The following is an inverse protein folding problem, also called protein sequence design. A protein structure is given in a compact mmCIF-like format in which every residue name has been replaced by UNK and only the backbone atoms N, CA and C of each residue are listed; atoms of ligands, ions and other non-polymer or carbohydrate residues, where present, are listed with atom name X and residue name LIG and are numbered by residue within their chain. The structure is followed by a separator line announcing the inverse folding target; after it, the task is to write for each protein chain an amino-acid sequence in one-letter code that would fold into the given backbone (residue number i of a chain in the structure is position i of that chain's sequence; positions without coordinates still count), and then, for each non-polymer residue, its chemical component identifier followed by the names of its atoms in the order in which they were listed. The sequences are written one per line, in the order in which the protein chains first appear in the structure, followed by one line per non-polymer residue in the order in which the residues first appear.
data_IF_139406597838
#
_entry.id   IF_139406597838
#
_cell.length_a   1.000
_cell.length_b   1.000
_cell.length_c   1.000
_cell.angle_alpha   90.00
_cell.angle_beta   90.00
_cell.angle_gamma   90.00
#
_symmetry.space_group_name_H-M   'P 1'
#
loop_
_entity.id
_entity.type
_entity.pdbx_description
1 polymer ?
#
# COMPACT_ATOMS: atom_id res chain seq x y z
N UNK A 1 29.30 17.64 -20.68
CA UNK A 1 28.98 16.86 -20.48
C UNK A 1 29.04 15.87 -19.72
N UNK A 2 28.42 15.68 -18.35
CA UNK A 2 28.67 15.22 -17.43
C UNK A 2 29.55 13.19 -17.85
N UNK A 3 30.74 12.70 -17.29
CA UNK A 3 30.86 11.84 -17.06
C UNK A 3 30.77 11.03 -16.54
N UNK A 4 30.05 10.04 -16.04
CA UNK A 4 29.46 8.50 -15.40
C UNK A 4 31.08 8.50 -14.75
N UNK A 5 30.95 8.79 -12.65
CA UNK A 5 31.79 8.51 -12.08
C UNK A 5 31.71 7.50 -11.15
N UNK A 6 32.27 6.61 -11.23
CA UNK A 6 32.35 5.14 -10.66
C UNK A 6 32.71 5.28 -8.92
N UNK A 7 33.94 6.30 -8.58
CA UNK A 7 34.31 6.29 -7.23
C UNK A 7 32.64 7.22 -6.73
N UNK A 8 32.21 7.77 -6.96
CA UNK A 8 30.99 8.81 -6.64
C UNK A 8 29.70 7.41 -6.44
N UNK A 9 29.92 6.77 -7.65
CA UNK A 9 28.54 5.53 -7.59
C UNK A 9 29.14 4.54 -6.40
N UNK A 10 30.41 4.29 -6.24
CA UNK A 10 30.71 3.47 -5.10
C UNK A 10 30.88 3.73 -3.54
N UNK A 11 30.90 5.16 -3.63
CA UNK A 11 30.85 5.52 -2.24
C UNK A 11 29.45 6.14 -1.46
N UNK A 12 28.76 6.29 -3.01
CA UNK A 12 27.35 6.11 -2.39
C UNK A 12 26.23 4.98 -1.84
N UNK A 13 26.70 3.85 -2.57
CA UNK A 13 26.35 2.50 -2.58
C UNK A 13 25.83 2.31 -1.25
N UNK A 14 26.77 2.70 -0.05
CA UNK A 14 26.30 2.08 1.23
C UNK A 14 26.31 3.46 2.11
N UNK A 15 26.30 4.31 1.70
CA UNK A 15 25.86 5.65 2.00
C UNK A 15 24.73 5.54 3.03
N UNK A 16 24.99 5.85 4.44
CA UNK A 16 24.04 5.76 5.87
C UNK A 16 22.95 6.88 5.78
N UNK A 17 23.42 7.73 5.05
CA UNK A 17 22.02 9.07 4.74
C UNK A 17 20.99 8.72 4.10
N UNK A 18 21.38 7.52 2.98
CA UNK A 18 20.90 7.35 2.10
C UNK A 18 20.07 5.93 2.30
N UNK A 19 20.74 5.19 3.21
CA UNK A 19 19.76 3.89 4.19
C UNK A 19 18.89 4.29 4.85
N UNK A 20 19.18 5.42 5.79
CA UNK A 20 17.92 6.13 6.62
C UNK A 20 17.08 6.08 6.53
N UNK A 21 17.03 7.16 4.85
CA UNK A 21 16.27 7.20 3.98
C UNK A 21 15.64 6.47 3.15
N UNK A 22 16.43 5.07 2.66
CA UNK A 22 15.25 3.69 2.64
C UNK A 22 14.04 2.90 3.82
N UNK A 23 15.12 3.40 5.39
CA UNK A 23 14.06 2.71 6.83
C UNK A 23 12.97 3.69 6.82
N UNK A 24 13.09 4.99 6.17
CA UNK A 24 12.38 5.64 6.74
C UNK A 24 11.17 5.34 5.52
N UNK A 25 11.45 4.91 4.04
CA UNK A 25 10.39 4.76 3.33
C UNK A 25 9.68 3.41 4.05
N UNK A 26 10.67 2.82 4.23
CA UNK A 26 9.61 1.66 5.09
C UNK A 26 8.39 1.82 6.06
N UNK A 27 9.34 2.17 6.97
CA UNK A 27 8.34 2.85 7.84
C UNK A 27 7.07 3.79 8.05
N UNK A 28 7.74 4.45 6.48
CA UNK A 28 5.80 5.16 5.96
C UNK A 28 5.11 4.16 5.35
N UNK A 29 5.61 3.07 4.18
CA UNK A 29 4.95 1.89 3.79
C UNK A 29 4.06 0.92 4.79
N UNK A 30 4.91 0.94 6.11
CA UNK A 30 4.12 0.38 7.48
C UNK A 30 3.14 0.81 7.93
N UNK A 31 3.20 2.10 8.09
CA UNK A 31 2.75 2.86 8.87
C UNK A 31 0.77 3.05 7.69
N UNK A 32 1.34 3.27 6.49
CA UNK A 32 0.14 3.92 5.54
C UNK A 32 -0.71 2.22 5.23
N UNK A 33 0.33 1.35 5.51
CA UNK A 33 -0.19 -0.23 5.15
C UNK A 33 -1.07 -0.64 6.36
N UNK A 34 -1.07 -0.08 7.34
CA UNK A 34 -1.61 -0.39 9.15
C UNK A 34 -2.97 0.39 8.80
N UNK A 35 -2.80 1.97 8.69
CA UNK A 35 -3.99 2.74 8.80
C UNK A 35 -4.82 2.53 7.30
N UNK A 36 -4.39 2.44 6.41
CA UNK A 36 -4.90 2.17 4.99
C UNK A 36 -5.89 0.81 5.14
N UNK A 37 -5.09 0.42 5.35
CA UNK A 37 -6.35 -1.58 5.36
C UNK A 37 -7.38 -0.83 6.58
N UNK A 38 -6.86 -0.59 7.80
CA UNK A 38 -8.32 -0.65 8.21
C UNK A 38 -9.23 0.63 7.77
N UNK A 39 -8.91 1.56 7.32
CA UNK A 39 -9.76 2.25 6.49
C UNK A 39 -10.68 1.79 5.48
N UNK A 40 -10.23 1.04 4.26
CA UNK A 40 -9.81 -0.06 3.72
C UNK A 40 -10.91 -1.29 3.98
N UNK A 41 -11.11 -1.71 5.54
CA UNK A 41 -11.99 -2.56 5.76
C UNK A 41 -13.34 -1.80 5.94
N UNK A 42 -13.28 -0.77 6.92
CA UNK A 42 -14.11 -0.22 7.10
C UNK A 42 -15.08 0.11 6.16
N UNK A 43 -14.27 0.87 4.94
CA UNK A 43 -15.30 1.28 3.32
C UNK A 43 -15.58 0.00 3.17
N UNK A 44 -14.99 -1.36 2.64
CA UNK A 44 -15.21 -2.46 1.90
C UNK A 44 -16.87 -2.98 2.90
N UNK A 45 -16.60 -2.82 4.29
CA UNK A 45 -18.10 -3.27 5.42
C UNK A 45 -19.45 -2.09 4.78
N UNK A 46 -18.66 -1.07 4.79
CA UNK A 46 -20.03 -0.26 4.77
C UNK A 46 -20.68 -0.26 2.88
N UNK A 47 -19.56 -0.67 2.46
CA UNK A 47 -20.36 -0.98 0.66
C UNK A 47 -21.20 -2.42 0.70
N UNK A 48 -20.77 -3.43 1.53
CA UNK A 48 -21.47 -4.23 1.68
C UNK A 48 -22.84 -4.03 2.55
N UNK A 49 -22.50 -2.77 3.10
CA UNK A 49 -24.43 -2.55 3.90
C UNK A 49 -25.28 -2.78 3.34
N UNK A 50 -26.65 -2.73 3.51
CA UNK A 50 -27.85 -2.58 2.96
C UNK A 50 -28.59 -1.22 3.59
N UNK A 51 -27.79 -0.40 3.93
CA UNK A 51 -27.89 0.84 4.10
C UNK A 51 -27.43 1.84 2.80
N UNK A 52 -28.33 1.86 2.01
CA UNK A 52 -27.81 3.51 0.87
C UNK A 52 -26.63 4.32 1.24
N UNK A 53 -27.00 4.83 2.67
CA UNK A 53 -26.48 5.95 3.02
C UNK A 53 -24.85 5.74 3.35
N UNK A 54 -24.76 4.49 3.93
CA UNK A 54 -23.35 3.92 3.98
C UNK A 54 -22.59 3.35 2.97
N UNK A 55 -23.21 2.93 1.89
CA UNK A 55 -22.45 2.47 0.82
C UNK A 55 -22.34 3.84 -0.10
N UNK A 56 -23.67 4.84 -0.07
CA UNK A 56 -23.08 5.46 -0.87
C UNK A 56 -21.93 6.44 -0.71
N UNK A 57 -21.79 6.93 0.46
CA UNK A 57 -20.60 7.50 1.35
C UNK A 57 -19.08 6.90 0.44
N UNK A 58 -19.53 4.84 1.24
CA UNK A 58 -18.15 4.69 0.78
C UNK A 58 -17.43 4.56 -0.71
N UNK A 59 -18.79 4.34 -1.63
CA UNK A 59 -19.08 4.88 -3.07
C UNK A 59 -18.25 6.08 -3.71
N UNK A 60 -18.69 7.07 -2.76
CA UNK A 60 -18.23 8.96 -3.21
C UNK A 60 -16.75 8.48 -2.65
N UNK A 61 -16.38 7.99 -1.49
CA UNK A 61 -14.89 8.37 -0.96
C UNK A 61 -13.94 7.71 -1.96
N UNK A 62 -14.25 6.28 -2.41
CA UNK A 62 -13.19 5.63 -3.41
C UNK A 62 -13.13 6.29 -4.69
N UNK A 63 -14.19 6.76 -5.06
CA UNK A 63 -14.23 7.50 -6.49
C UNK A 63 -13.33 9.01 -5.98
N UNK A 64 -13.60 9.61 -5.00
CA UNK A 64 -12.76 10.59 -5.23
C UNK A 64 -11.17 10.02 -4.70
N UNK A 65 -10.92 9.55 -3.91
CA UNK A 65 -9.45 9.48 -3.69
C UNK A 65 -8.79 8.50 -4.87
N UNK A 66 -9.16 7.39 -5.67
CA UNK A 66 -8.85 7.05 -6.78
C UNK A 66 -9.32 8.03 -7.81
N UNK A 67 -9.78 8.46 -8.01
CA UNK A 67 -10.12 9.53 -9.11
C UNK A 67 -9.16 10.88 -9.05
N UNK A 68 -8.29 11.08 -8.03
CA UNK A 68 -7.35 12.11 -8.14
C UNK A 68 -6.20 11.40 -7.81
N UNK A 69 -5.38 12.35 -8.37
CA UNK A 69 -3.36 11.76 -8.08
C UNK A 69 -3.16 11.82 -6.49
N UNK A 70 -2.52 11.38 -6.29
CA UNK A 70 -1.87 11.25 -4.74
C UNK A 70 -1.19 12.53 -4.28
N UNK A 71 -0.26 12.93 -5.32
CA UNK A 71 0.50 13.72 -5.26
C UNK A 71 -0.62 15.29 -4.63
N UNK A 72 -1.55 15.51 -5.67
CA UNK A 72 -2.43 16.63 -5.41
C UNK A 72 -3.16 16.93 -4.01
N UNK A 73 -3.58 15.29 -3.76
CA UNK A 73 -3.71 15.27 -2.06
C UNK A 73 -2.98 15.77 -1.10
N UNK A 74 -1.24 14.84 -1.26
CA UNK A 74 -0.81 15.24 -0.76
C UNK A 74 -0.45 16.88 -0.36
N UNK A 75 -0.68 17.36 -1.43
CA UNK A 75 -0.28 18.58 -1.67
C UNK A 75 -1.47 19.73 -1.25
N UNK A 76 -2.99 19.68 -1.34
CA UNK A 76 -3.81 19.91 -0.32
C UNK A 76 -3.78 19.59 1.05
N UNK A 77 -3.25 18.34 1.36
CA UNK A 77 -3.27 18.23 2.95
C UNK A 77 -2.18 19.16 3.52
N UNK A 78 -1.14 19.29 3.36
CA UNK A 78 -0.03 19.87 3.81
C UNK A 78 0.35 21.60 3.41
N UNK A 79 -0.08 21.85 2.39
CA UNK A 79 -0.49 23.29 2.22
C UNK A 79 -1.77 23.78 1.74
N UNK A 80 -2.84 22.84 1.91
CA UNK A 80 -4.04 23.83 1.97
C UNK A 80 -5.01 23.98 2.98
N UNK A 81 -5.08 22.51 3.97
CA UNK A 81 -5.51 22.74 5.02
C UNK A 81 -4.98 24.10 6.27
N UNK A 82 -3.86 24.01 5.87
CA UNK A 82 -3.26 25.28 7.16
C UNK A 82 -3.78 26.73 6.81
N UNK A 83 -4.25 26.58 5.56
CA UNK A 83 -5.07 27.81 5.01
C UNK A 83 -6.42 27.93 5.77
N UNK A 84 -7.21 26.45 6.44
CA UNK A 84 -8.37 26.40 7.03
C UNK A 84 -7.95 26.36 8.77
N UNK A 85 -7.04 26.22 9.24
CA UNK A 85 -5.99 26.50 10.37
C UNK A 85 -5.71 24.72 11.14
N UNK A 86 -6.10 23.78 9.81
CA UNK A 86 -5.24 22.54 10.25
C UNK A 86 -4.28 22.04 9.96
N UNK A 87 -3.30 22.15 10.60
CA UNK A 87 -1.49 21.99 10.26
C UNK A 87 -1.27 20.54 10.71
N UNK A 88 -0.67 20.25 9.91
CA UNK A 88 0.52 19.08 9.79
C UNK A 88 1.55 18.96 9.84
N UNK A 89 2.39 18.59 10.40
CA UNK A 89 3.65 18.10 10.12
C UNK A 89 3.97 17.19 8.85
N UNK A 90 5.20 17.62 8.06
CA UNK A 90 5.05 16.71 7.02
C UNK A 90 5.22 15.11 7.01
N UNK A 91 5.34 14.44 7.93
CA UNK A 91 5.08 13.10 8.35
C UNK A 91 3.97 12.34 8.25
N UNK A 92 3.19 13.53 9.49
CA UNK A 92 2.03 13.55 9.75
C UNK A 92 1.11 13.53 8.41
N UNK A 93 1.54 14.55 7.65
CA UNK A 93 0.53 14.83 6.39
C UNK A 93 0.74 13.72 5.21
N UNK A 94 2.16 13.20 4.81
CA UNK A 94 2.64 12.07 4.34
C UNK A 94 1.44 10.73 4.54
N UNK A 95 1.61 10.38 6.00
CA UNK A 95 0.96 9.32 6.54
C UNK A 95 -0.60 9.32 6.36
N UNK A 96 -1.03 10.88 6.96
CA UNK A 96 -2.64 10.65 6.24
C UNK A 96 -2.90 10.74 4.84
N UNK A 97 -2.27 11.47 4.18
CA UNK A 97 -2.76 11.55 2.77
C UNK A 97 -2.79 10.07 2.07
N UNK A 98 -1.62 9.02 2.60
CA UNK A 98 -1.01 8.21 1.78
C UNK A 98 -2.09 6.81 2.13
N UNK A 99 -2.38 6.77 3.36
CA UNK A 99 -3.49 6.29 4.23
C UNK A 99 -4.87 5.94 3.70
N UNK A 100 -5.18 7.70 3.40
CA UNK A 100 -6.71 7.89 2.58
C UNK A 100 -6.38 7.46 1.62
N UNK A 101 -5.81 7.46 0.71
CA UNK A 101 -5.35 7.26 -0.39
C UNK A 101 -5.37 5.63 -0.38
N UNK A 102 -4.61 4.73 0.15
CA UNK A 102 -4.14 3.48 -0.16
C UNK A 102 -5.70 2.92 0.54
N UNK A 103 -6.42 3.58 1.53
CA UNK A 103 -7.73 2.74 2.03
C UNK A 103 -8.51 2.63 1.25
N UNK A 104 -8.59 3.54 0.05
CA UNK A 104 -9.80 3.60 -0.90
C UNK A 104 -9.24 2.53 -1.75
N UNK A 105 -8.03 1.82 -2.61
CA UNK A 105 -7.76 0.61 -3.30
C UNK A 105 -7.78 -0.36 -2.40
N UNK A 106 -7.23 -0.43 -1.22
CA UNK A 106 -7.05 -1.88 -0.13
C UNK A 106 -9.01 -1.95 -0.21
N UNK A 107 -9.65 -1.25 -0.08
CA UNK A 107 -11.50 -1.26 0.24
C UNK A 107 -11.77 -1.94 -0.80
N UNK A 108 -11.82 -2.09 -2.18
CA UNK A 108 -11.80 -3.09 -3.28
C UNK A 108 -10.95 -4.63 -2.98
N UNK A 109 -9.91 -4.36 -2.68
CA UNK A 109 -9.38 -5.50 -2.51
C UNK A 109 -9.88 -6.39 -1.48
N UNK A 110 -10.51 -6.16 0.09
CA UNK A 110 -11.05 -6.45 1.10
C UNK A 110 -12.73 -6.73 0.29
N UNK A 111 -12.81 -6.11 -0.14
CA UNK A 111 -14.56 -6.59 -0.76
C UNK A 111 -14.62 -7.36 -1.48
N UNK A 112 -13.86 -7.54 -2.87
CA UNK A 112 -13.47 -8.34 -3.94
C UNK A 112 -13.52 -9.75 -2.82
N UNK A 113 -12.79 -9.76 -2.13
CA UNK A 113 -12.04 -11.14 -1.27
C UNK A 113 -13.09 -11.98 -0.37
N UNK A 114 -13.96 -10.84 0.14
CA UNK A 114 -15.55 -11.22 0.95
C UNK A 114 -16.27 -11.75 -0.01
N UNK A 115 -16.73 -10.97 -1.49
CA UNK A 115 -17.65 -11.50 -2.73
C UNK A 115 -17.22 -12.80 -2.77
N UNK A 116 -15.49 -13.15 -2.99
CA UNK A 116 -15.62 -14.48 -3.83
C UNK A 116 -15.84 -15.42 -2.68
N UNK A 117 -15.96 -15.34 -1.70
CA UNK A 117 -16.89 -16.77 -1.10
C UNK A 117 -18.01 -17.06 -1.37
N UNK A 118 -18.42 -18.41 -2.14
CA UNK A 118 -19.72 -18.78 -2.27
C UNK A 118 -20.24 -19.02 -1.54
N UNK A 119 -21.81 -18.47 -2.39
CA UNK A 119 -22.99 -17.99 -1.34
C UNK A 119 -23.44 -19.16 -0.42
N UNK A 120 -23.22 -20.85 -1.36
CA UNK A 120 -23.51 -22.18 -1.25
C UNK A 120 -22.68 -22.58 0.33
N UNK A 121 -21.62 -22.15 0.71
CA UNK A 121 -20.78 -22.28 1.71
C UNK A 121 -21.24 -21.21 2.92
N UNK A 122 -21.96 -20.19 2.94
CA UNK A 122 -22.69 -19.30 3.89
C UNK A 122 -23.80 -20.02 4.45
N UNK A 123 -24.91 -20.42 3.08
CA UNK A 123 -26.13 -20.68 3.18
C UNK A 123 -25.82 -22.49 4.05
N UNK A 124 -24.92 -23.06 3.79
CA UNK A 124 -24.59 -24.32 4.59
C UNK A 124 -24.27 -24.54 6.12
N UNK A 125 -23.45 -23.60 6.42
CA UNK A 125 -22.64 -22.96 7.56
C UNK A 125 -24.48 -22.59 8.28
N UNK A 126 -25.34 -21.79 7.74
CA UNK A 126 -26.20 -21.50 8.18
C UNK A 126 -27.23 -22.62 8.61
N UNK A 127 -27.21 -23.26 7.37
CA UNK A 127 -28.15 -24.47 7.59
C UNK A 127 -27.53 -25.48 9.08
N UNK A 128 -26.49 -25.41 9.55
CA UNK A 128 -26.00 -25.87 10.83
C UNK A 128 -26.12 -25.12 12.01
N UNK A 129 -27.17 -23.95 12.06
CA UNK A 129 -27.13 -23.41 12.89
C UNK A 129 -26.20 -22.31 13.01
N UNK A 130 -25.08 -22.04 12.55
CA UNK A 130 -24.24 -21.26 12.97
C UNK A 130 -25.07 -19.71 12.80
N UNK A 131 -24.89 -18.51 13.69
CA UNK A 131 -25.14 -17.26 13.74
C UNK A 131 -24.37 -16.54 12.68
N UNK A 132 -24.73 -15.51 12.62
CA UNK A 132 -24.40 -14.78 10.65
C UNK A 132 -22.71 -14.02 11.38
N UNK A 133 -22.78 -14.05 12.53
CA UNK A 133 -21.20 -13.27 13.00
C UNK A 133 -20.46 -14.94 12.96
N UNK A 134 -20.72 -15.77 13.47
CA UNK A 134 -20.31 -17.26 13.21
C UNK A 134 -19.78 -17.81 11.79
N UNK A 135 -20.91 -17.30 11.13
CA UNK A 135 -20.72 -17.30 9.35
C UNK A 135 -19.48 -16.62 8.93
N UNK A 136 -19.37 -15.49 9.55
CA UNK A 136 -18.86 -14.51 8.59
C UNK A 136 -16.84 -14.86 9.04
N UNK A 137 -16.87 -15.10 10.49
CA UNK A 137 -15.89 -15.39 11.08
C UNK A 137 -14.97 -16.82 10.90
N UNK A 138 -15.56 -18.00 10.69
CA UNK A 138 -15.47 -19.13 11.06
C UNK A 138 -15.26 -19.65 9.37
N UNK A 139 -16.35 -19.22 8.31
CA UNK A 139 -16.30 -19.58 6.99
C UNK A 139 -16.03 -18.50 5.96
N UNK A 140 -16.33 -17.27 6.03
CA UNK A 140 -16.62 -16.46 5.04
C UNK A 140 -14.94 -15.17 5.28
N UNK A 141 -14.92 -15.39 6.34
CA UNK A 141 -13.19 -14.42 6.63
C UNK A 141 -11.89 -15.31 6.30
N UNK A 142 -12.19 -16.51 6.67
CA UNK A 142 -11.05 -17.18 6.40
C UNK A 142 -10.53 -17.56 4.62
N UNK A 143 -11.72 -17.69 4.48
CA UNK A 143 -11.49 -18.25 2.52
C UNK A 143 -11.20 -16.93 2.03
N UNK A 144 -11.70 -15.64 2.69
CA UNK A 144 -11.63 -14.53 1.92
C UNK A 144 -10.08 -13.89 1.97
N UNK A 145 -9.67 -14.14 2.87
CA UNK A 145 -8.23 -13.79 3.21
C UNK A 145 -7.37 -14.31 2.43
N UNK A 146 -7.34 -15.29 2.27
CA UNK A 146 -6.97 -16.08 1.27
C UNK A 146 -6.42 -15.56 -0.10
N UNK A 147 -7.66 -15.36 -0.76
CA UNK A 147 -8.06 -14.74 -2.00
C UNK A 147 -7.40 -13.06 -1.85
N UNK A 148 -7.36 -12.37 -0.71
CA UNK A 148 -6.76 -11.11 -0.36
C UNK A 148 -5.57 -11.29 -0.35
N UNK A 149 -4.83 -12.20 0.30
CA UNK A 149 -2.77 -12.05 0.60
C UNK A 149 -2.64 -11.62 -1.04
N UNK A 150 -2.42 -12.23 -1.79
CA UNK A 150 -1.59 -12.07 -3.09
C UNK A 150 -2.16 -10.31 -4.01
N UNK A 151 -3.37 -9.83 -3.66
CA UNK A 151 -3.16 -8.21 -4.31
C UNK A 151 -2.65 -7.15 -2.97
N UNK A 152 -2.96 -7.74 -1.72
CA UNK A 152 -2.19 -6.78 -0.86
C UNK A 152 -0.49 -7.04 -0.77
N UNK A 153 -0.16 -8.25 -0.97
CA UNK A 153 1.07 -7.81 -1.31
C UNK A 153 1.68 -7.25 -2.24
N UNK A 154 0.85 -7.16 -3.59
CA UNK A 154 1.34 -6.40 -4.97
C UNK A 154 1.24 -4.78 -4.18
N UNK A 155 0.22 -4.66 -3.51
CA UNK A 155 -0.64 -3.21 -2.90
C UNK A 155 0.52 -2.91 -2.07
N UNK A 156 1.53 -3.63 -1.40
CA UNK A 156 2.59 -3.70 -0.54
C UNK A 156 3.61 -2.95 -1.42
N UNK A 157 4.16 -3.64 -2.28
CA UNK A 157 4.93 -3.02 -3.62
C UNK A 157 4.67 -2.20 -4.10
N UNK A 158 3.93 -2.21 -5.11
CA UNK A 158 3.61 -0.60 -4.78
C UNK A 158 3.59 0.45 -4.07
N UNK A 159 3.25 0.37 -2.70
CA UNK A 159 3.48 1.65 -1.60
C UNK A 159 4.75 1.96 -1.49
N UNK A 160 5.68 0.81 -1.28
CA UNK A 160 7.10 1.18 -1.37
C UNK A 160 7.88 1.57 -2.16
N UNK A 161 7.26 1.60 -3.07
CA UNK A 161 7.63 2.93 -4.66
C UNK A 161 6.94 4.18 -4.42
N UNK A 162 5.71 4.16 -3.59
CA UNK A 162 4.76 5.17 -3.99
C UNK A 162 4.97 6.24 -3.12
N UNK A 163 5.74 5.82 -2.17
CA UNK A 163 6.47 6.53 -0.75
C UNK A 163 7.45 7.80 -1.18
N UNK A 164 7.90 7.74 -2.60
CA UNK A 164 8.88 8.54 -2.87
C UNK A 164 7.94 10.20 -3.45
N UNK A 165 6.53 10.01 -3.21
CA UNK A 165 5.85 11.21 -3.54
C UNK A 165 5.71 12.10 -2.90
N UNK A 166 6.01 11.47 -1.28
CA UNK A 166 6.15 12.10 -0.50
C UNK A 166 7.13 13.01 -0.15
N UNK A 167 8.24 13.17 -1.28
CA UNK A 167 9.58 13.57 -1.20
C UNK A 167 9.25 15.47 -1.65
N UNK A 168 8.07 14.94 -2.47
CA UNK A 168 7.54 16.73 -2.93
C UNK A 168 6.88 17.79 -1.53
N UNK A 169 6.24 17.20 -0.69
CA UNK A 169 6.16 17.71 0.40
C UNK A 169 7.02 17.65 2.02
N UNK A 170 8.35 17.54 1.17
CA UNK A 170 9.79 17.35 1.86
C UNK A 170 9.87 15.99 3.04
N UNK A 171 9.47 15.20 3.07
CA UNK A 171 9.55 14.21 3.54
C UNK A 171 11.07 13.47 3.46
N UNK A 172 11.38 13.32 4.12
CA UNK A 172 13.30 12.82 4.22
C UNK A 172 13.41 11.20 3.96
N UNK A 173 12.44 10.79 3.23
CA UNK A 173 12.24 9.51 2.63
C UNK A 173 13.41 9.44 1.92
N UNK A 174 14.02 7.91 1.05
CA UNK A 174 15.13 8.05 0.13
C UNK A 174 15.39 8.95 -1.06
N UNK A 175 14.17 8.90 -2.07
CA UNK A 175 14.21 9.75 -2.71
C UNK A 175 14.38 11.15 -2.66
N UNK A 176 13.81 12.07 -1.62
CA UNK A 176 14.25 13.46 -0.75
C UNK A 176 15.77 13.40 -0.77
N UNK A 177 16.06 12.40 0.23
CA UNK A 177 17.63 12.38 0.79
C UNK A 177 18.65 12.17 -0.75
N UNK A 178 17.85 11.40 -1.43
CA UNK A 178 19.16 11.64 -2.83
C UNK A 178 19.08 12.41 -3.72
N UNK A 179 17.56 13.56 -3.53
CA UNK A 179 18.26 15.02 -4.27
C UNK A 179 18.67 15.43 -3.70
N UNK A 180 18.84 15.34 -2.48
CA UNK A 180 19.67 16.67 -1.71
C UNK A 180 21.01 16.60 -1.28
N UNK A 181 21.68 15.28 -2.04
CA UNK A 181 22.85 14.70 -2.16
C UNK A 181 23.18 14.73 -3.37
N UNK A 182 22.54 15.11 -4.42
CA UNK A 182 22.64 15.27 -6.06
C UNK A 182 22.89 17.06 -6.15
N UNK A 183 22.35 17.45 -5.33
CA UNK A 183 22.42 19.13 -5.16
C UNK A 183 23.86 19.47 -4.70
N UNK A 184 24.48 18.52 -3.56
CA UNK A 184 25.33 18.58 -2.96
C UNK A 184 26.90 18.42 -3.49
N UNK A 185 26.40 16.91 -4.20
CA UNK A 185 27.91 16.40 -4.91
C UNK A 185 27.80 16.32 -6.42
N UNK A 186 26.50 16.86 -7.30
CA UNK A 186 26.38 16.98 -8.97
C UNK A 186 26.30 15.79 -9.36
N UNK A 187 26.30 14.53 -8.90
CA UNK A 187 26.48 13.24 -9.20
C UNK A 187 24.85 13.06 -9.69
N UNK A 188 23.99 13.25 -10.69
CA UNK A 188 22.89 13.29 -10.70
C UNK A 188 22.55 11.77 -11.68
N UNK A 189 23.40 11.10 -12.03
CA UNK A 189 22.93 9.54 -12.99
C UNK A 189 23.31 8.56 -11.76
N UNK A 190 24.51 8.42 -11.21
CA UNK A 190 25.08 8.01 -9.91
C UNK A 190 24.14 7.65 -8.55
N UNK A 191 23.56 8.97 -8.08
CA UNK A 191 22.81 8.50 -6.85
C UNK A 191 21.41 8.23 -7.48
N UNK A 192 20.62 8.75 -8.84
CA UNK A 192 19.58 7.99 -9.26
C UNK A 192 19.53 6.46 -9.18
N UNK A 193 21.17 6.19 -9.73
CA UNK A 193 20.85 4.83 -10.10
C UNK A 193 21.34 3.85 -8.69
N UNK A 194 21.55 4.39 -7.80
CA UNK A 194 22.29 4.18 -6.35
C UNK A 194 20.37 3.87 -5.73
N UNK A 195 19.97 5.00 -5.60
CA UNK A 195 18.38 5.12 -5.11
C UNK A 195 17.25 3.89 -5.98
N UNK A 196 17.62 3.61 -7.01
CA UNK A 196 16.86 2.77 -8.10
C UNK A 196 17.05 1.44 -7.41
N UNK A 197 18.40 1.22 -7.00
CA UNK A 197 18.85 -0.12 -6.53
C UNK A 197 18.56 -0.02 -5.23
N UNK A 198 18.04 0.51 -4.39
CA UNK A 198 18.04 0.54 -3.08
C UNK A 198 16.27 0.17 -3.38
N UNK A 199 15.29 1.04 -4.14
CA UNK A 199 13.98 -0.03 -4.41
C UNK A 199 13.84 -0.88 -4.60
N UNK A 200 14.86 -1.43 -5.66
CA UNK A 200 14.46 -2.80 -6.10
C UNK A 200 14.83 -3.62 -5.17
N UNK A 201 16.19 -3.29 -4.00
CA UNK A 201 16.07 -3.86 -3.12
C UNK A 201 15.26 -4.78 -2.12
N UNK A 202 14.49 -3.16 -1.45
CA UNK A 202 13.45 -3.31 -0.65
C UNK A 202 11.84 -4.03 -1.90
N UNK A 203 11.53 -4.14 -2.82
CA UNK A 203 10.69 -4.59 -3.49
C UNK A 203 11.20 -6.04 -3.47
N UNK A 204 12.04 -6.05 -3.73
CA UNK A 204 12.70 -8.11 -4.09
C UNK A 204 12.89 -8.91 -2.89
N UNK A 205 13.43 -7.78 -1.31
CA UNK A 205 12.93 -8.40 -0.25
C UNK A 205 11.65 -8.37 -0.12
N UNK A 206 10.85 -7.67 0.02
CA UNK A 206 9.02 -7.78 -0.30
C UNK A 206 8.78 -8.76 -1.27
N UNK A 207 9.05 -8.98 -2.07
CA UNK A 207 8.41 -9.96 -2.88
C UNK A 207 8.86 -11.55 -2.43
N UNK A 208 9.89 -11.73 -1.28
CA UNK A 208 10.41 -13.17 -1.29
C UNK A 208 9.76 -13.24 0.19
N UNK A 209 9.12 -12.12 1.39
CA UNK A 209 8.38 -12.31 2.00
C UNK A 209 6.94 -12.54 1.33
N UNK A 210 6.28 -11.67 0.55
CA UNK A 210 5.06 -12.35 -0.38
C UNK A 210 4.58 -13.52 -0.90
N UNK A 211 5.94 -13.99 -1.32
CA UNK A 211 6.01 -15.32 -1.97
C UNK A 211 5.91 -16.08 -0.99
N UNK A 212 6.34 -16.34 0.75
CA UNK A 212 6.32 -16.82 1.55
C UNK A 212 4.52 -17.17 2.18
N UNK A 213 4.29 -15.73 2.02
CA UNK A 213 2.84 -15.60 2.63
C UNK A 213 1.82 -16.12 1.42
N UNK A 214 2.03 -16.34 0.35
CA UNK A 214 0.97 -16.64 -0.63
C UNK A 214 1.42 -18.31 -0.88
N UNK A 215 2.44 -18.84 -0.52
CA UNK A 215 2.73 -20.38 -0.47
C UNK A 215 1.88 -20.90 0.98
N UNK A 216 2.15 -19.65 1.86
CA UNK A 216 1.43 -20.65 3.26
C UNK A 216 -0.21 -20.33 3.16
N UNK A 217 -0.52 -19.31 2.81
CA UNK A 217 -2.15 -19.67 2.73
C UNK A 217 -3.01 -19.62 1.63
N UNK A 218 -2.09 -19.78 0.36
CA UNK A 218 -2.75 -20.39 -0.88
C UNK A 218 -2.41 -21.48 -1.04
N UNK A 219 -2.50 -22.86 -0.32
CA UNK A 219 -2.46 -23.89 -0.23
C UNK A 219 -3.72 -24.60 0.00
N UNK A 220 -4.53 -24.97 -1.25
CA UNK A 220 -5.68 -25.73 -1.39
C UNK A 220 -6.76 -25.15 -2.22
N UNK A 221 -6.49 -23.67 -3.66
CA UNK A 221 -6.93 -23.30 -4.50
C UNK A 221 -6.85 -23.66 -5.99
N UNK A 222 -5.81 -24.40 -5.89
CA UNK A 222 -4.76 -24.44 -7.39
C UNK A 222 -4.63 -25.58 -7.85
N UNK A 223 -5.19 -26.93 -8.17
CA UNK A 223 -4.93 -28.12 -8.54
C UNK A 223 -6.00 -28.82 -9.74
N UNK A 224 -6.55 -28.11 -9.59
CA UNK A 224 -8.11 -28.70 -10.46
C UNK A 224 -8.03 -28.46 -11.69
N UNK A 225 -7.24 -27.25 -12.11
CA UNK A 225 -7.58 -26.77 -13.79
C UNK A 225 -6.10 -27.36 -14.44
N UNK A 226 -5.25 -27.85 -14.32
CA UNK A 226 -3.76 -28.14 -15.37
C UNK A 226 -4.01 -29.47 -15.37
N UNK A 227 -4.86 -30.55 -14.75
CA UNK A 227 -4.65 -32.16 -15.28
C UNK A 227 -5.98 -32.47 -16.33
N UNK A 228 -6.01 -31.11 -17.23
CA UNK A 228 -7.28 -31.67 -18.09
C UNK A 228 -6.46 -30.87 -19.94
N UNK A 229 -5.88 -31.51 -19.85
CA UNK A 229 -4.99 -31.07 -21.47
C UNK A 229 -4.21 -32.05 -21.85
#
# INVERSE_FOLDING_TARGET
VQVWRWDGFFDSLLNAYLLEGAIISVALTAGSLVFGLAIGIVLALMRLSKSRALSGFAVFYCWLFRGTPLLVQLLIIYTGLPLIGLRFDVWEAALIGISLNEGAYLSEIVRAGIMSVARGQQEAAAALGLRRSQVFRLVTWPQALRVMIPPLGNSVNGLLKTTSIASVISVDELLRRTQLLIQERFLVLELFTVAALYYLLMTTLWGLVQARLERRYGRGYGTEATDRR
#
